data_IF_200826140676
#
_entry.id   IF_200826140676
#
_cell.length_a   1.000
_cell.length_b   1.000
_cell.length_c   1.000
_cell.angle_alpha   90.00
_cell.angle_beta   90.00
_cell.angle_gamma   90.00
#
_symmetry.space_group_name_H-M   'P 1'
#
loop_
_entity.id
_entity.type
_entity.pdbx_description
1 polymer ?
#
# COMPACT_ATOMS: atom_id res chain seq x y z
N UNK A 1 23.84 -20.23 -16.53
CA UNK A 1 22.58 -19.33 -15.01
C UNK A 1 22.77 -18.05 -15.98
N UNK A 2 21.81 -17.31 -15.84
CA UNK A 2 21.94 -15.90 -16.41
C UNK A 2 22.19 -14.82 -15.87
N UNK A 3 23.41 -13.55 -16.26
CA UNK A 3 24.31 -13.04 -15.11
C UNK A 3 23.46 -11.97 -14.33
N UNK A 4 23.81 -11.27 -13.31
CA UNK A 4 22.68 -10.40 -12.88
C UNK A 4 22.60 -9.48 -13.85
N UNK A 5 23.07 -8.89 -15.09
CA UNK A 5 22.94 -7.97 -15.87
C UNK A 5 21.54 -8.23 -16.72
N UNK A 6 22.08 -9.57 -17.58
CA UNK A 6 20.73 -10.62 -18.31
C UNK A 6 19.60 -10.03 -16.90
N UNK A 7 19.48 -10.21 -16.27
CA UNK A 7 17.98 -10.47 -15.31
C UNK A 7 17.72 -9.42 -15.19
N UNK A 8 18.42 -7.93 -14.66
CA UNK A 8 18.38 -6.65 -14.50
C UNK A 8 17.74 -5.73 -16.32
N UNK A 9 18.16 -6.55 -17.50
CA UNK A 9 17.54 -6.17 -18.51
C UNK A 9 16.32 -6.58 -19.12
N UNK A 10 15.36 -8.29 -17.98
CA UNK A 10 14.73 -9.00 -18.30
C UNK A 10 13.69 -7.42 -17.52
N UNK A 11 13.91 -7.00 -16.87
CA UNK A 11 13.01 -5.58 -16.13
C UNK A 11 12.60 -4.94 -16.59
N UNK A 12 13.71 -4.40 -17.76
CA UNK A 12 13.50 -2.95 -18.06
C UNK A 12 12.19 -2.73 -19.09
N UNK A 13 11.71 -1.88 -18.88
CA UNK A 13 9.93 -0.97 -19.44
C UNK A 13 8.96 -2.61 -19.17
N UNK A 14 8.97 -3.36 -18.14
CA UNK A 14 7.87 -3.95 -18.06
C UNK A 14 6.42 -3.45 -16.66
N UNK A 15 7.01 -2.72 -16.32
CA UNK A 15 6.32 -1.40 -15.62
C UNK A 15 6.54 -0.03 -15.61
N UNK A 16 5.71 1.14 -15.32
CA UNK A 16 5.67 2.20 -15.89
C UNK A 16 4.47 2.96 -14.33
N UNK A 17 5.06 4.07 -14.40
CA UNK A 17 4.30 4.52 -13.31
C UNK A 17 3.36 6.17 -14.14
N UNK A 18 2.09 5.65 -13.85
CA UNK A 18 1.54 6.29 -15.16
C UNK A 18 0.36 7.65 -14.08
N UNK A 19 0.16 7.26 -13.21
CA UNK A 19 -0.74 8.09 -12.40
C UNK A 19 -0.38 8.74 -10.59
N UNK A 20 0.48 9.74 -10.17
CA UNK A 20 0.64 10.18 -9.10
C UNK A 20 -0.64 11.15 -8.02
N UNK A 21 -0.69 11.16 -7.08
CA UNK A 21 -1.47 12.16 -6.71
C UNK A 21 -1.64 12.04 -5.54
N UNK A 22 -2.24 12.58 -3.90
CA UNK A 22 -1.95 12.64 -2.39
C UNK A 22 -4.05 12.80 -2.15
N UNK A 23 -4.06 12.89 -1.18
CA UNK A 23 -4.97 13.15 -0.80
C UNK A 23 -5.74 14.44 -0.79
N UNK A 24 -7.05 14.96 -1.06
CA UNK A 24 -7.44 15.98 -1.28
C UNK A 24 -7.13 17.25 -0.49
N UNK A 25 -6.91 17.16 0.60
CA UNK A 25 -6.23 17.85 1.84
C UNK A 25 -5.13 17.24 2.32
N UNK A 26 -3.93 17.74 2.83
CA UNK A 26 -3.07 17.37 3.62
C UNK A 26 -2.99 18.19 4.75
N UNK A 27 -2.79 17.60 6.26
CA UNK A 27 -2.07 18.74 6.83
C UNK A 27 -2.21 18.42 8.21
N UNK A 28 -3.92 19.50 8.74
CA UNK A 28 -4.34 19.07 10.14
C UNK A 28 -5.68 18.48 9.72
N UNK A 29 -5.99 17.34 9.93
CA UNK A 29 -7.21 16.88 9.63
C UNK A 29 -8.40 16.44 10.60
N UNK A 30 -8.15 16.77 11.68
CA UNK A 30 -9.11 15.79 12.47
C UNK A 30 -10.27 14.88 13.01
N UNK A 31 -10.65 15.10 11.73
CA UNK A 31 -11.95 14.30 11.45
C UNK A 31 -11.91 13.53 10.07
N UNK A 32 -10.63 13.32 9.63
CA UNK A 32 -10.07 12.55 8.24
C UNK A 32 -9.65 11.11 8.54
N UNK A 33 -10.04 10.09 8.39
CA UNK A 33 -9.57 8.56 8.34
C UNK A 33 -8.16 8.08 7.53
N UNK A 34 -7.48 7.50 8.21
CA UNK A 34 -6.10 7.33 7.31
C UNK A 34 -6.41 6.01 6.21
N UNK A 35 -7.93 5.76 6.38
CA UNK A 35 -8.01 5.09 5.36
C UNK A 35 -9.27 6.00 4.27
N UNK A 36 -9.69 7.05 4.35
CA UNK A 36 -9.95 8.24 3.56
C UNK A 36 -8.81 8.71 2.84
N UNK A 37 -8.02 8.82 3.36
CA UNK A 37 -6.74 9.09 2.84
C UNK A 37 -6.32 8.13 1.78
N UNK A 38 -6.60 7.15 2.62
CA UNK A 38 -5.78 5.96 1.28
C UNK A 38 -6.60 5.90 0.14
N UNK A 39 -8.27 6.17 0.08
CA UNK A 39 -9.26 6.56 -0.83
C UNK A 39 -9.20 7.06 -1.59
N UNK A 40 -8.57 8.62 -1.02
CA UNK A 40 -8.55 9.64 -1.71
C UNK A 40 -7.51 9.73 -2.88
N UNK A 41 -6.44 9.33 -1.92
CA UNK A 41 -4.95 9.30 -3.21
C UNK A 41 -4.84 8.22 -4.09
N UNK A 42 -5.53 7.22 -3.76
CA UNK A 42 -5.74 6.07 -4.99
C UNK A 42 -7.09 6.52 -5.83
N UNK A 43 -7.92 7.08 -5.37
CA UNK A 43 -9.08 7.63 -6.55
C UNK A 43 -8.52 8.97 -7.32
N UNK A 44 -7.43 9.51 -6.74
CA UNK A 44 -6.49 10.63 -7.54
C UNK A 44 -5.65 10.36 -8.20
N UNK A 45 -4.92 9.26 -8.04
CA UNK A 45 -3.94 8.48 -8.92
C UNK A 45 -4.33 7.95 -9.85
N UNK A 46 -5.12 7.32 -9.46
CA UNK A 46 -5.83 6.44 -10.91
C UNK A 46 -6.67 7.74 -11.55
N UNK A 47 -6.81 8.49 -11.26
CA UNK A 47 -7.71 9.44 -12.13
C UNK A 47 -6.85 10.19 -12.91
N UNK A 48 -5.74 10.64 -12.44
CA UNK A 48 -4.52 11.33 -13.18
C UNK A 48 -3.83 10.20 -14.26
N UNK A 49 -3.95 8.42 -13.97
CA UNK A 49 -3.58 8.14 -14.94
C UNK A 49 -4.69 7.65 -16.14
N UNK A 50 -6.01 8.37 -15.91
CA UNK A 50 -6.79 8.04 -16.96
C UNK A 50 -7.39 6.59 -16.67
N UNK A 51 -7.63 6.19 -15.53
CA UNK A 51 -7.86 4.65 -15.41
C UNK A 51 -9.20 5.37 -14.40
N UNK A 52 -9.67 4.07 -14.47
CA UNK A 52 -11.27 4.17 -13.03
C UNK A 52 -10.51 2.89 -12.11
N UNK A 53 -11.00 3.09 -10.84
CA UNK A 53 -10.48 2.63 -9.71
C UNK A 53 -11.00 1.18 -10.01
N UNK A 54 -11.84 0.28 -10.38
CA UNK A 54 -12.30 -0.92 -10.50
C UNK A 54 -11.34 -1.49 -12.03
N UNK A 55 -10.71 -0.77 -12.55
CA UNK A 55 -9.07 -1.33 -13.48
C UNK A 55 -7.84 -2.08 -12.37
N UNK A 56 -8.45 -1.28 -11.30
CA UNK A 56 -7.15 -1.76 -10.08
C UNK A 56 -7.46 -2.86 -9.55
N UNK A 57 -6.35 -3.63 -9.50
CA UNK A 57 -6.15 -5.37 -9.33
C UNK A 57 -5.07 -5.93 -8.93
N UNK A 58 -4.21 -4.39 -8.41
CA UNK A 58 -2.72 -5.20 -7.38
C UNK A 58 -2.90 -4.01 -6.35
N UNK A 59 -2.81 -4.55 -5.39
CA UNK A 59 -3.04 -3.35 -3.99
C UNK A 59 -1.30 -3.71 -2.78
N UNK A 60 -1.03 -2.30 -2.99
CA UNK A 60 0.31 -2.68 -2.09
C UNK A 60 0.44 -1.23 -1.07
N UNK A 61 0.43 -1.72 0.09
CA UNK A 61 0.29 -0.53 1.06
C UNK A 61 0.99 -0.97 2.80
N UNK A 62 1.50 -0.44 3.34
CA UNK A 62 2.21 -0.56 4.52
C UNK A 62 1.81 0.32 5.53
N UNK A 63 1.31 -0.16 6.58
CA UNK A 63 1.14 0.29 8.06
C UNK A 63 -0.13 0.22 8.60
N UNK A 64 -0.97 0.68 9.36
CA UNK A 64 -2.49 0.24 9.72
C UNK A 64 -3.38 -0.96 9.26
N UNK A 65 -3.01 -0.68 8.22
CA UNK A 65 -4.57 -0.83 6.91
C UNK A 65 -3.95 -2.09 5.88
N UNK A 66 -4.42 -3.25 5.70
CA UNK A 66 -4.07 -4.28 5.04
C UNK A 66 -4.80 -3.84 3.88
N UNK A 67 -4.03 -4.40 2.71
CA UNK A 67 -4.95 -3.80 1.35
C UNK A 67 -5.56 -4.65 1.05
N UNK A 68 -6.38 -5.89 1.69
CA UNK A 68 -7.78 -6.51 1.73
C UNK A 68 -8.68 -5.76 1.57
N UNK A 69 -8.86 -4.67 2.77
CA UNK A 69 -9.02 -3.60 3.81
C UNK A 69 -9.27 -2.45 2.45
N UNK A 70 -8.47 -2.15 2.08
CA UNK A 70 -8.45 -1.43 1.02
C UNK A 70 -9.29 -1.24 -0.42
N UNK A 71 -8.81 -2.75 -0.55
CA UNK A 71 -10.14 -2.75 -1.83
C UNK A 71 -11.08 -3.33 -1.66
N UNK A 72 -11.66 -4.13 -0.34
CA UNK A 72 -13.17 -3.87 0.37
C UNK A 72 -13.45 -2.47 0.21
N UNK A 73 -12.93 -1.22 0.81
CA UNK A 73 -13.44 0.16 0.99
C UNK A 73 -13.64 0.85 -0.92
N UNK A 74 -12.36 0.25 -1.44
CA UNK A 74 -12.36 0.60 -2.86
C UNK A 74 -13.89 -0.07 -4.06
N UNK A 75 -14.47 -1.00 -3.36
CA UNK A 75 -15.39 -1.89 -4.17
C UNK A 75 -14.39 -2.69 -5.29
N UNK A 76 -13.00 -3.33 -5.18
CA UNK A 76 -12.52 -3.73 -6.09
C UNK A 76 -11.75 -4.88 -5.26
N UNK A 77 -11.37 -6.41 -6.25
CA UNK A 77 -11.25 -7.27 -5.98
C UNK A 77 -9.76 -7.93 -6.76
N UNK A 78 -9.12 -7.65 -5.99
CA UNK A 78 -7.47 -7.44 -6.68
C UNK A 78 -7.12 -8.70 -6.78
N UNK A 79 -6.24 -8.98 -7.73
CA UNK A 79 -5.94 -10.19 -7.44
C UNK A 79 -4.17 -10.62 -7.44
N UNK A 80 -3.77 -9.58 -7.05
CA UNK A 80 -2.44 -9.68 -5.72
C UNK A 80 -2.54 -8.28 -4.99
N UNK A 81 -2.22 -8.72 -3.89
CA UNK A 81 -1.90 -7.88 -2.61
C UNK A 81 -1.04 -8.27 -1.95
N UNK A 82 -0.03 -7.01 -1.17
CA UNK A 82 1.16 -7.14 -0.74
C UNK A 82 1.20 -5.78 0.24
N UNK A 83 1.27 -6.62 1.67
CA UNK A 83 1.59 -5.57 2.98
C UNK A 83 2.73 -5.53 3.96
N UNK A 84 3.74 -5.88 2.88
CA UNK A 84 4.83 -6.13 3.68
C UNK A 84 5.41 -4.84 4.36
N UNK A 85 5.77 -4.68 5.43
CA UNK A 85 6.16 -4.00 6.04
C UNK A 85 7.41 -3.46 6.65
N UNK A 86 7.89 -3.23 6.33
CA UNK A 86 9.99 -2.94 7.00
C UNK A 86 10.46 -1.58 7.50
N UNK A 87 9.04 -0.66 7.92
CA UNK A 87 9.21 0.94 8.13
C UNK A 87 9.02 1.93 7.49
N UNK A 88 9.75 2.47 7.48
CA UNK A 88 9.70 4.09 6.39
C UNK A 88 10.32 4.08 5.28
N UNK A 89 10.75 2.78 4.55
CA UNK A 89 10.83 2.35 3.31
C UNK A 89 10.63 1.81 2.97
N UNK A 90 9.40 0.98 3.42
CA UNK A 90 8.18 -0.21 2.76
C UNK A 90 7.75 0.63 1.24
N UNK A 91 7.84 1.34 0.92
CA UNK A 91 7.36 2.15 -0.42
C UNK A 91 7.65 1.84 -1.65
N UNK A 92 9.68 2.03 -1.34
CA UNK A 92 10.72 1.74 -2.24
C UNK A 92 10.52 -0.13 -2.29
N UNK A 93 10.40 -0.73 -1.81
CA UNK A 93 10.32 -1.94 -1.52
C UNK A 93 8.99 -2.63 -2.20
N UNK A 94 8.12 -2.01 -2.06
CA UNK A 94 6.69 -2.16 -2.26
C UNK A 94 6.56 -1.89 -4.29
N UNK A 95 7.36 -0.88 -4.81
CA UNK A 95 7.55 -0.76 -6.25
C UNK A 95 8.21 -1.77 -6.91
N UNK A 96 9.33 -2.19 -6.22
CA UNK A 96 9.95 -3.29 -6.35
C UNK A 96 8.94 -5.13 -6.88
N UNK A 97 8.18 -5.19 -5.79
CA UNK A 97 7.58 -6.17 -5.26
C UNK A 97 6.14 -5.72 -6.62
N UNK A 98 5.63 -4.91 -7.15
CA UNK A 98 4.74 -4.15 -8.21
C UNK A 98 5.59 -4.85 -9.28
N UNK A 99 6.57 -4.27 -9.64
CA UNK A 99 7.23 -4.52 -10.77
C UNK A 99 7.58 -6.39 -10.92
N UNK A 100 7.51 -6.73 -9.94
CA UNK A 100 7.42 -8.28 -10.11
C UNK A 100 6.58 -8.99 -10.33
N UNK A 101 5.30 -8.44 -9.80
CA UNK A 101 4.12 -8.80 -9.72
C UNK A 101 3.43 -8.46 -11.17
N UNK A 102 3.64 -7.53 -11.57
CA UNK A 102 3.31 -7.16 -13.43
C UNK A 102 4.13 -7.74 -14.15
N UNK A 103 5.37 -8.13 -13.96
CA UNK A 103 6.76 -8.92 -14.65
C UNK A 103 6.17 -10.51 -14.70
N UNK A 104 5.50 -10.90 -13.64
CA UNK A 104 4.73 -12.17 -13.67
C UNK A 104 3.64 -12.39 -14.15
N UNK A 105 2.63 -10.94 -14.45
CA UNK A 105 1.19 -11.28 -14.96
C UNK A 105 0.35 -11.75 -13.93
N UNK A 106 0.58 -11.36 -12.70
CA UNK A 106 -0.03 -11.38 -11.05
C UNK A 106 -0.96 -10.03 -11.33
N UNK A 107 -0.95 -9.13 -11.68
CA UNK A 107 -1.92 -7.96 -11.74
C UNK A 107 -1.21 -7.27 -13.08
N UNK A 108 -2.16 -6.30 -13.32
CA UNK A 108 -1.85 -5.00 -14.49
C UNK A 108 -1.78 -3.90 -14.25
N UNK A 109 -2.53 -3.22 -12.99
CA UNK A 109 -2.67 -2.06 -12.66
C UNK A 109 -2.58 -2.33 -10.99
N UNK A 110 -1.16 -1.99 -10.80
CA UNK A 110 -0.89 -1.99 -9.25
C UNK A 110 -0.94 -0.47 -8.84
N UNK A 111 -1.63 -0.52 -7.38
CA UNK A 111 -1.27 0.48 -6.70
C UNK A 111 -0.65 0.57 -5.43
N UNK A 112 0.63 1.82 -5.16
CA UNK A 112 1.40 1.64 -4.34
C UNK A 112 0.40 2.78 -3.08
N UNK A 113 -0.01 2.16 -2.26
CA UNK A 113 -0.66 3.62 -1.26
C UNK A 113 0.07 3.86 0.05
N UNK A 114 -0.35 4.96 0.46
CA UNK A 114 0.43 5.30 1.99
C UNK A 114 -0.59 6.17 2.35
N UNK A 115 -1.47 5.87 3.52
CA UNK A 115 -2.14 7.15 4.50
C UNK A 115 -2.17 7.01 5.90
N UNK A 116 -1.56 8.11 6.74
CA UNK A 116 -1.48 8.02 7.71
C UNK A 116 -2.03 9.48 8.57
N UNK A 117 -2.54 9.58 9.51
CA UNK A 117 -2.86 10.74 10.20
C UNK A 117 -2.04 11.09 11.39
N UNK A 118 -0.65 10.41 11.37
CA UNK A 118 0.49 10.84 12.68
C UNK A 118 0.24 12.06 13.17
N UNK A 119 0.01 13.42 12.48
CA UNK A 119 -0.15 15.47 12.32
C UNK A 119 -1.88 15.23 13.68
N UNK A 120 -2.44 14.52 13.22
CA UNK A 120 -3.71 15.02 13.27
C UNK A 120 -4.31 13.94 14.85
N UNK A 121 -3.59 12.99 14.59
CA UNK A 121 -3.71 11.83 15.61
C UNK A 121 -5.35 11.28 15.55
N UNK A 122 -5.82 10.91 14.75
CA UNK A 122 -7.00 10.55 14.29
C UNK A 122 -6.77 8.77 13.48
N UNK A 123 -7.19 7.82 14.72
CA UNK A 123 -7.06 6.43 14.30
C UNK A 123 -5.25 6.40 15.15
N UNK A 124 -4.43 7.23 15.71
CA UNK A 124 -3.41 7.08 15.88
C UNK A 124 -3.54 6.93 17.44
N UNK A 125 -2.51 5.67 18.03
CA UNK A 125 -2.44 5.59 19.56
C UNK A 125 -1.55 6.44 20.05
N UNK A 126 -1.76 7.25 20.75
CA UNK A 126 -1.44 8.35 21.42
C UNK A 126 -0.25 7.04 22.40
N UNK A 127 1.61 7.60 22.16
CA UNK A 127 2.35 6.49 22.67
C UNK A 127 2.51 6.34 23.78
N UNK A 128 2.94 5.43 24.65
CA UNK A 128 4.33 5.18 24.80
C UNK A 128 4.89 3.58 24.77
N UNK A 129 5.56 3.08 24.05
CA UNK A 129 5.91 1.77 23.31
C UNK A 129 7.42 1.59 23.50
N UNK A 130 7.95 0.90 23.50
CA UNK A 130 9.34 -0.09 23.67
C UNK A 130 9.26 -0.86 22.89
N UNK A 131 8.43 -1.61 22.50
CA UNK A 131 8.22 -2.79 21.34
C UNK A 131 8.99 -4.26 21.74
N UNK A 132 8.15 -5.55 22.01
CA UNK A 132 8.45 -6.61 21.31
C UNK A 132 7.20 -7.00 20.90
N UNK A 133 6.67 -7.09 19.68
CA UNK A 133 5.41 -6.82 19.20
C UNK A 133 4.45 -5.76 19.77
N UNK A 134 4.90 -4.86 20.51
CA UNK A 134 4.25 -3.08 21.16
C UNK A 134 3.98 -3.96 22.52
N UNK A 135 3.98 -4.91 23.27
CA UNK A 135 4.44 -5.89 24.24
C UNK A 135 5.00 -6.82 24.00
N UNK A 136 4.19 -7.63 23.95
CA UNK A 136 3.97 -8.95 22.72
C UNK A 136 3.12 -9.38 22.07
N UNK A 137 2.78 -9.31 20.77
CA UNK A 137 1.37 -9.85 19.66
C UNK A 137 0.57 -8.78 19.96
N UNK A 138 0.29 -7.63 20.24
CA UNK A 138 -0.73 -6.75 20.64
C UNK A 138 -2.45 -7.32 20.75
N UNK A 139 -2.53 -8.56 21.43
CA UNK A 139 -2.91 -8.77 22.84
C UNK A 139 -1.85 -8.82 23.99
N UNK A 140 -1.01 -9.69 23.38
CA UNK A 140 -0.55 -11.08 23.07
C UNK A 140 -1.71 -11.86 22.00
N UNK A 141 -1.36 -11.61 20.90
CA UNK A 141 -1.85 -12.91 19.81
C UNK A 141 -2.30 -12.17 18.55
N UNK A 142 -1.45 -13.43 18.04
CA UNK A 142 -1.31 -13.55 16.76
C UNK A 142 -2.09 -14.56 15.91
N UNK A 143 -3.30 -14.26 15.59
CA UNK A 143 -4.31 -15.62 15.03
C UNK A 143 -4.61 -16.58 16.25
N UNK A 144 -6.30 -16.60 15.64
CA UNK A 144 -7.34 -16.81 17.09
C UNK A 144 -6.71 -18.34 17.64
N UNK A 145 -7.13 -18.70 18.69
CA UNK A 145 -7.28 -20.38 18.92
C UNK A 145 -8.08 -21.22 17.79
N UNK A 146 -7.44 -21.97 17.19
CA UNK A 146 -8.30 -22.98 15.74
C UNK A 146 -7.62 -22.23 14.29
#
# INVERSE_FOLDING_TARGET
>A
MATVSDRQRELRNVACIVGVDESDQIGTLPNTSQLSLHLEAISNAVRDAGLKVRDVDGIFTAGQHSPATLGEALGVKPRYVDGTTVGGCSFIIMVGHAVAALHHGLCDVAVVSHGESGRSGTGVTRTRDTALSGQFEFPYGFGGAT
#
